data_IF_443022592831
#
_entry.id   IF_443022592831
#
_cell.length_a   1.000
_cell.length_b   1.000
_cell.length_c   1.000
_cell.angle_alpha   90.00
_cell.angle_beta   90.00
_cell.angle_gamma   90.00
#
_symmetry.space_group_name_H-M   'P 1'
#
loop_
_entity.id
_entity.type
_entity.pdbx_description
1 polymer ?
#
# COMPACT_ATOMS: atom_id res chain seq x y z
N UNK A 1 -16.13 -20.53 -14.44
CA UNK A 1 -15.82 -20.66 -15.99
C UNK A 1 -15.03 -19.41 -16.48
N UNK A 2 -15.30 -18.29 -15.98
CA UNK A 2 -14.00 -17.14 -17.06
C UNK A 2 -13.23 -17.30 -15.99
N UNK A 3 -13.00 -17.35 -14.81
CA UNK A 3 -11.68 -18.04 -14.10
C UNK A 3 -11.11 -18.58 -14.78
N UNK A 4 -11.78 -20.14 -14.63
CA UNK A 4 -10.65 -21.17 -15.15
C UNK A 4 -10.11 -21.00 -16.48
N UNK A 5 -11.14 -20.23 -17.38
CA UNK A 5 -10.50 -19.98 -18.61
C UNK A 5 -9.09 -18.99 -18.33
N UNK A 6 -8.98 -18.35 -17.55
CA UNK A 6 -7.87 -17.15 -17.33
C UNK A 6 -7.16 -18.59 -16.73
N UNK A 7 -7.27 -19.56 -15.81
CA UNK A 7 -6.48 -20.02 -15.04
C UNK A 7 -5.79 -21.31 -16.36
N UNK A 8 -6.10 -21.40 -17.58
CA UNK A 8 -6.42 -21.84 -18.85
C UNK A 8 -5.06 -21.16 -20.18
N UNK A 9 -5.03 -20.13 -19.94
CA UNK A 9 -3.84 -19.36 -20.69
C UNK A 9 -5.08 -18.49 -21.73
N UNK A 10 -6.76 -18.61 -21.47
CA UNK A 10 -7.99 -18.02 -22.10
C UNK A 10 -7.93 -16.80 -21.78
N UNK A 11 -6.92 -15.75 -21.89
CA UNK A 11 -7.36 -14.67 -21.63
C UNK A 11 -8.37 -13.46 -21.46
N UNK A 12 -7.99 -13.45 -23.14
CA UNK A 12 -9.02 -12.46 -23.86
C UNK A 12 -10.05 -13.11 -24.02
N UNK A 13 -10.60 -14.09 -23.99
CA UNK A 13 -11.74 -14.98 -24.12
C UNK A 13 -12.28 -14.71 -22.11
N UNK A 14 -11.19 -14.94 -21.44
CA UNK A 14 -12.09 -14.69 -19.71
C UNK A 14 -12.51 -12.97 -19.87
N UNK A 15 -11.90 -12.49 -20.34
CA UNK A 15 -12.09 -10.84 -20.14
C UNK A 15 -13.38 -10.31 -20.72
N UNK A 16 -13.55 -10.83 -22.04
CA UNK A 16 -14.84 -10.89 -22.99
C UNK A 16 -15.80 -11.29 -22.00
N UNK A 17 -15.70 -12.69 -21.37
CA UNK A 17 -16.78 -13.38 -20.66
C UNK A 17 -17.00 -12.09 -19.84
N UNK A 18 -16.59 -11.80 -18.87
CA UNK A 18 -16.72 -11.02 -17.72
C UNK A 18 -17.40 -9.63 -17.50
N UNK A 19 -16.67 -9.20 -19.08
CA UNK A 19 -17.06 -7.50 -19.52
C UNK A 19 -18.54 -7.72 -19.99
N UNK A 20 -19.12 -9.05 -20.53
CA UNK A 20 -20.63 -9.20 -20.91
C UNK A 20 -21.46 -9.37 -19.55
N UNK A 21 -20.81 -10.31 -18.66
CA UNK A 21 -21.83 -9.90 -17.20
C UNK A 21 -21.97 -8.65 -16.55
N UNK A 22 -20.71 -8.07 -17.05
CA UNK A 22 -20.73 -6.58 -15.89
C UNK A 22 -21.88 -5.98 -16.67
N UNK A 23 -22.07 -5.89 -18.15
CA UNK A 23 -22.99 -5.23 -19.29
C UNK A 23 -24.13 -5.76 -18.88
N UNK A 24 -24.43 -6.90 -18.90
CA UNK A 24 -25.93 -7.56 -18.23
C UNK A 24 -26.55 -7.09 -17.36
N UNK A 25 -26.46 -6.23 -16.17
CA UNK A 25 -27.11 -5.46 -15.06
C UNK A 25 -28.04 -6.04 -14.24
N UNK A 26 -28.39 -7.27 -14.66
CA UNK A 26 -29.65 -8.02 -13.96
C UNK A 26 -29.10 -9.41 -13.49
N UNK A 27 -27.49 -9.07 -12.78
CA UNK A 27 -27.04 -10.37 -12.45
C UNK A 27 -28.15 -11.30 -11.03
N UNK A 28 -28.79 -10.04 -10.35
CA UNK A 28 -29.76 -10.48 -9.56
C UNK A 28 -30.75 -11.17 -9.28
N UNK A 29 -31.22 -10.83 -11.01
CA UNK A 29 -32.75 -11.71 -11.13
C UNK A 29 -32.59 -12.87 -11.46
N UNK A 30 -31.22 -13.53 -11.81
CA UNK A 30 -30.65 -15.03 -11.98
C UNK A 30 -30.22 -15.19 -10.95
N UNK A 31 -30.70 -16.80 -10.71
CA UNK A 31 -30.45 -17.26 -9.06
C UNK A 31 -28.61 -17.66 -9.28
N UNK A 32 -27.78 -17.04 -10.10
CA UNK A 32 -26.20 -16.76 -9.82
C UNK A 32 -25.42 -16.43 -8.73
N UNK A 33 -24.98 -17.53 -8.44
CA UNK A 33 -23.83 -17.10 -7.17
C UNK A 33 -23.27 -16.01 -7.30
N UNK A 34 -23.03 -15.70 -8.03
CA UNK A 34 -21.65 -14.34 -8.93
C UNK A 34 -22.21 -12.81 -8.70
N UNK A 35 -21.53 -12.27 -7.35
CA UNK A 35 -22.17 -11.07 -7.56
C UNK A 35 -21.27 -9.96 -8.32
N UNK A 36 -21.58 -8.64 -8.45
CA UNK A 36 -21.38 -8.03 -9.40
C UNK A 36 -20.21 -7.20 -8.98
N UNK A 37 -20.00 -7.08 -7.65
CA UNK A 37 -18.49 -7.04 -6.88
C UNK A 37 -17.63 -8.03 -7.74
N UNK A 38 -17.83 -9.41 -7.18
CA UNK A 38 -16.68 -10.43 -7.47
C UNK A 38 -16.54 -10.49 -8.84
N UNK A 39 -17.69 -9.90 -10.60
CA UNK A 39 -16.97 -9.73 -11.32
C UNK A 39 -16.42 -8.72 -11.75
N UNK A 40 -16.35 -7.32 -10.92
CA UNK A 40 -15.65 -6.29 -11.26
C UNK A 40 -14.44 -6.12 -10.87
N UNK A 41 -14.25 -7.22 -9.12
CA UNK A 41 -12.78 -6.94 -9.17
C UNK A 41 -12.15 -8.45 -9.23
N UNK A 42 -13.01 -9.43 -9.96
CA UNK A 42 -11.90 -10.36 -11.22
C UNK A 42 -11.80 -9.51 -12.25
N UNK A 43 -12.60 -8.50 -12.89
CA UNK A 43 -12.34 -7.72 -14.14
C UNK A 43 -10.80 -6.74 -13.83
N UNK A 44 -10.87 -6.38 -13.14
CA UNK A 44 -9.69 -5.34 -12.48
C UNK A 44 -8.36 -6.13 -12.40
N UNK A 45 -8.48 -7.37 -11.99
CA UNK A 45 -7.41 -8.01 -11.67
C UNK A 45 -6.64 -8.67 -13.10
N UNK A 46 -7.65 -8.90 -13.91
CA UNK A 46 -7.28 -9.74 -15.20
C UNK A 46 -7.12 -8.57 -16.54
N UNK A 47 -7.57 -7.72 -16.08
CA UNK A 47 -7.22 -6.47 -17.00
C UNK A 47 -5.61 -5.89 -16.67
N UNK A 48 -5.42 -6.34 -15.26
CA UNK A 48 -4.18 -5.82 -14.81
C UNK A 48 -3.20 -6.51 -15.10
N UNK A 49 -3.21 -7.73 -15.13
CA UNK A 49 -2.46 -8.61 -15.60
C UNK A 49 -1.70 -8.72 -16.65
N UNK A 50 -3.16 -8.59 -17.73
CA UNK A 50 -3.12 -8.50 -19.03
C UNK A 50 -2.49 -6.94 -19.48
N UNK A 51 -1.86 -6.33 -18.66
CA UNK A 51 -1.68 -4.95 -18.92
C UNK A 51 -2.46 -4.14 -20.17
N UNK A 52 -3.93 -4.55 -19.95
CA UNK A 52 -4.59 -3.75 -20.70
C UNK A 52 -4.81 -1.97 -20.43
N UNK A 53 -4.69 -2.07 -19.54
CA UNK A 53 -5.15 -0.56 -18.44
C UNK A 53 -4.29 0.16 -17.97
N UNK A 54 -3.79 1.20 -17.70
CA UNK A 54 -3.25 1.73 -16.73
C UNK A 54 -3.67 1.77 -15.17
N UNK A 55 -2.70 1.67 -14.09
CA UNK A 55 -3.44 1.31 -12.86
C UNK A 55 -4.44 2.21 -12.23
N UNK A 56 -4.53 3.51 -12.59
CA UNK A 56 -4.90 4.43 -11.96
C UNK A 56 -6.84 3.92 -12.53
N UNK A 57 -6.67 3.52 -14.19
CA UNK A 57 -7.87 3.40 -14.62
C UNK A 57 -8.43 2.23 -14.02
N UNK A 58 -7.61 0.65 -13.71
CA UNK A 58 -8.12 0.07 -12.72
C UNK A 58 -8.81 -0.03 -11.66
N UNK A 59 -8.58 1.09 -11.31
CA UNK A 59 -8.75 1.14 -9.68
C UNK A 59 -10.42 1.77 -10.09
N UNK A 60 -10.07 2.88 -10.92
CA UNK A 60 -11.51 3.75 -10.86
C UNK A 60 -12.43 3.09 -11.21
N UNK A 61 -12.57 2.54 -12.47
CA UNK A 61 -13.61 1.53 -13.11
C UNK A 61 -13.77 0.24 -12.48
N UNK A 62 -12.88 -0.28 -11.73
CA UNK A 62 -13.03 -1.59 -11.43
C UNK A 62 -13.47 -1.92 -10.04
N UNK A 63 -11.84 -1.57 -9.22
CA UNK A 63 -11.74 -2.30 -7.65
C UNK A 63 -12.59 -1.28 -6.85
N UNK A 64 -12.49 0.04 -7.10
CA UNK A 64 -13.16 0.95 -6.36
C UNK A 64 -14.92 1.15 -6.06
N UNK A 65 -15.34 0.70 -7.96
CA UNK A 65 -16.94 0.01 -7.92
C UNK A 65 -16.94 -1.55 -7.51
N UNK A 66 -16.43 -2.27 -7.20
CA UNK A 66 -16.23 -3.41 -6.85
C UNK A 66 -16.75 -3.22 -5.34
N UNK A 67 -16.06 -2.67 -4.32
CA UNK A 67 -15.99 -1.82 -3.12
C UNK A 67 -17.40 -1.53 -2.66
N UNK A 68 -17.78 -0.71 -3.98
CA UNK A 68 -19.18 0.12 -3.54
C UNK A 68 -20.26 -0.94 -4.26
N UNK A 69 -20.24 -1.69 -4.82
CA UNK A 69 -21.03 -2.82 -5.35
C UNK A 69 -21.09 -3.85 -3.79
N UNK A 70 -20.42 -4.11 -3.13
CA UNK A 70 -20.92 -4.60 -1.66
C UNK A 70 -21.78 -3.98 -0.57
N UNK A 71 -22.39 -2.52 -1.02
CA UNK A 71 -23.40 -1.89 -0.67
C UNK A 71 -23.32 -1.93 1.02
N UNK A 72 -22.13 -1.60 1.64
CA UNK A 72 -21.29 -1.54 3.36
C UNK A 72 -21.65 -3.06 3.89
N UNK A 73 -22.00 -3.68 2.67
CA UNK A 73 -21.23 -5.43 3.45
C UNK A 73 -20.14 -5.06 3.61
N UNK A 74 -19.27 -5.70 5.19
CA UNK A 74 -18.08 -5.50 5.22
C UNK A 74 -17.41 -6.96 5.75
N UNK A 75 -18.39 -8.29 5.79
CA UNK A 75 -17.94 -9.39 6.29
C UNK A 75 -18.22 -9.97 5.10
N UNK A 76 -17.56 -11.55 5.26
CA UNK A 76 -18.71 -12.50 4.50
C UNK A 76 -16.91 -12.32 3.44
N UNK A 77 -17.02 -13.85 2.92
CA UNK A 77 -15.99 -14.46 1.71
C UNK A 77 -15.67 -13.52 0.61
N UNK A 78 -17.17 -12.46 0.16
CA UNK A 78 -17.46 -11.94 -1.27
C UNK A 78 -16.51 -10.58 -0.93
N UNK A 79 -16.92 -9.51 0.44
CA UNK A 79 -16.27 -9.01 0.81
C UNK A 79 -15.02 -9.03 0.99
N UNK A 80 -14.21 -10.00 2.02
CA UNK A 80 -12.92 -10.31 1.69
C UNK A 80 -12.36 -10.28 0.89
N UNK A 81 -12.73 -11.23 -0.38
CA UNK A 81 -12.31 -11.33 -1.66
C UNK A 81 -12.20 -10.13 -2.72
N UNK A 82 -12.98 -9.29 -2.38
CA UNK A 82 -13.18 -7.79 -2.90
C UNK A 82 -11.93 -7.12 -2.76
N UNK A 83 -11.62 -7.04 -1.21
CA UNK A 83 -10.44 -6.52 -0.19
C UNK A 83 -9.44 -6.80 -0.87
N UNK A 84 -9.00 -7.89 -0.65
CA UNK A 84 -7.78 -8.78 -0.93
C UNK A 84 -7.60 -8.77 -2.27
N UNK A 85 -8.03 -8.39 -3.27
CA UNK A 85 -8.03 -8.25 -4.60
C UNK A 85 -7.31 -6.76 -4.70
N UNK A 86 -7.92 -5.91 -4.21
CA UNK A 86 -7.98 -4.77 -4.39
C UNK A 86 -6.15 -4.01 -3.32
N UNK A 87 -6.31 -4.78 -2.37
CA UNK A 87 -5.21 -4.70 -1.47
C UNK A 87 -3.82 -5.35 -2.84
N UNK A 88 -3.83 -6.68 -2.69
CA UNK A 88 -3.04 -7.56 -4.06
C UNK A 88 -2.67 -6.55 -5.37
N UNK A 89 -3.79 -5.65 -5.78
CA UNK A 89 -3.31 -5.02 -7.27
C UNK A 89 -2.31 -3.91 -6.48
N UNK A 90 -2.74 -2.93 -5.68
CA UNK A 90 -1.53 -2.10 -5.22
C UNK A 90 -0.45 -2.69 -4.52
N UNK A 91 -0.23 -3.81 -3.93
CA UNK A 91 0.99 -4.88 -3.32
C UNK A 91 1.42 -4.74 -4.92
N UNK A 92 1.19 -4.99 -5.79
CA UNK A 92 1.58 -5.16 -6.87
C UNK A 92 2.09 -4.14 -7.71
N UNK A 93 1.66 -3.45 -7.44
CA UNK A 93 1.82 -1.63 -8.03
C UNK A 93 3.22 -1.65 -7.28
N UNK A 94 2.80 -1.32 -6.11
CA UNK A 94 4.45 -0.89 -5.32
C UNK A 94 5.85 -1.65 -5.45
N UNK A 95 5.39 -2.84 -6.07
CA UNK A 95 6.45 -3.88 -6.29
C UNK A 95 7.04 -4.17 -7.63
N UNK A 96 6.50 -3.53 -8.31
CA UNK A 96 6.77 -3.18 -9.77
C UNK A 96 8.38 -2.31 -9.99
N UNK A 97 8.86 -3.28 -10.81
CA UNK A 97 10.16 -3.15 -10.92
C UNK A 97 10.40 -2.14 -11.78
N UNK A 98 9.46 -1.98 -12.83
CA UNK A 98 10.09 -1.08 -13.79
C UNK A 98 9.16 0.24 -13.09
N UNK A 99 8.52 0.40 -12.64
CA UNK A 99 7.91 1.51 -11.71
C UNK A 99 9.44 2.07 -10.73
N UNK A 100 9.87 1.28 -10.14
CA UNK A 100 10.54 1.74 -8.83
C UNK A 100 12.01 2.27 -9.56
N UNK A 101 12.33 1.45 -10.98
CA UNK A 101 13.38 1.84 -11.47
C UNK A 101 13.37 3.51 -12.18
N UNK A 102 12.00 3.45 -12.59
CA UNK A 102 11.88 4.71 -13.04
C UNK A 102 11.48 6.10 -12.07
N UNK A 103 11.20 5.64 -10.87
CA UNK A 103 11.02 6.35 -9.41
C UNK A 103 12.48 6.93 -9.29
N UNK A 104 13.43 5.92 -9.40
CA UNK A 104 14.53 6.10 -8.84
C UNK A 104 15.48 7.21 -9.56
N UNK A 105 15.54 6.50 -10.91
CA UNK A 105 15.48 7.54 -11.65
C UNK A 105 15.27 8.93 -12.13
N UNK A 106 14.00 9.49 -11.26
CA UNK A 106 13.88 10.66 -11.96
C UNK A 106 14.46 11.43 -10.08
N UNK A 107 14.01 10.36 -9.27
CA UNK A 107 15.01 10.79 -7.94
C UNK A 107 16.40 11.70 -7.99
N UNK A 108 16.86 10.66 -8.88
CA UNK A 108 18.83 10.89 -8.89
C UNK A 108 18.61 11.83 -10.00
N UNK A 109 17.92 12.61 -10.82
CA UNK A 109 17.75 13.62 -11.89
C UNK A 109 17.62 14.61 -11.18
N UNK A 110 16.29 14.65 -10.33
CA UNK A 110 15.89 16.10 -9.48
C UNK A 110 17.10 16.28 -8.20
N UNK A 111 17.58 15.04 -7.92
CA UNK A 111 18.79 15.67 -6.73
C UNK A 111 19.79 16.24 -7.30
N UNK A 112 20.26 15.92 -8.35
CA UNK A 112 21.40 16.49 -9.29
C UNK A 112 21.05 17.96 -9.60
N UNK A 113 19.96 17.97 -10.04
CA UNK A 113 19.66 19.47 -10.34
C UNK A 113 19.45 20.55 -8.96
N UNK A 114 19.01 19.68 -7.99
CA UNK A 114 18.87 20.35 -6.94
C UNK A 114 20.58 20.94 -6.21
N UNK A 115 21.52 19.63 -6.69
CA UNK A 115 22.82 20.47 -6.29
C UNK A 115 23.30 21.19 -7.19
N UNK A 116 23.14 21.47 -8.48
CA UNK A 116 23.27 22.41 -9.24
C UNK A 116 23.18 23.97 -8.88
N UNK A 117 21.41 24.03 -8.23
CA UNK A 117 20.56 24.96 -7.77
C UNK A 117 21.69 25.55 -6.92
N UNK A 118 21.35 24.87 -5.73
CA UNK A 118 22.32 25.39 -4.85
C UNK A 118 23.86 25.46 -4.85
N UNK A 119 24.21 24.85 -5.95
CA UNK A 119 25.87 25.52 -6.25
C UNK A 119 26.07 26.77 -6.50
N UNK A 120 24.90 26.95 -7.58
CA UNK A 120 25.09 28.72 -8.25
C UNK A 120 24.23 29.71 -7.40
N UNK A 121 23.48 29.19 -6.52
CA UNK A 121 22.77 30.24 -5.43
C UNK A 121 23.92 30.71 -4.11
N UNK A 122 24.66 29.28 -4.21
CA UNK A 122 26.09 29.82 -3.33
C UNK A 122 27.32 30.76 -4.16
N UNK A 123 27.83 30.10 -5.71
CA UNK A 123 28.19 31.17 -6.52
C UNK A 123 27.70 32.89 -6.48
N UNK A 124 26.59 33.07 -6.50
CA UNK A 124 25.69 34.06 -6.50
C UNK A 124 25.78 35.05 -4.69
N UNK A 125 25.96 34.38 -4.54
CA UNK A 125 26.53 34.80 -2.87
C UNK A 125 27.42 36.00 -2.78
N UNK A 126 28.82 34.97 -3.59
CA UNK A 126 30.30 35.74 -3.58
C UNK A 126 30.12 36.46 -4.66
N UNK A 127 29.66 36.59 -6.16
CA UNK A 127 29.84 37.10 -7.08
C UNK A 127 29.11 38.54 -7.21
N UNK A 128 29.92 39.43 -8.29
CA UNK A 128 29.82 40.72 -8.11
C UNK A 128 29.54 40.93 -9.37
N UNK A 129 28.56 42.34 -9.97
CA UNK A 129 28.93 42.55 -11.50
C UNK A 129 28.42 41.96 -12.54
N UNK A 130 28.97 41.82 -13.40
CA UNK A 130 28.58 40.99 -14.89
C UNK A 130 28.46 39.71 -14.38
N UNK A 131 28.95 39.21 -13.49
CA UNK A 131 29.28 37.82 -13.44
C UNK A 131 28.10 37.07 -12.74
N UNK A 132 27.73 38.21 -11.62
CA UNK A 132 26.59 37.87 -10.77
C UNK A 132 25.62 37.57 -11.77
N UNK A 133 25.68 38.76 -12.70
CA UNK A 133 24.32 38.88 -13.90
C UNK A 133 24.39 37.38 -14.59
N UNK A 134 25.21 36.56 -15.00
CA UNK A 134 25.59 35.68 -15.64
C UNK A 134 24.88 34.20 -14.85
N UNK A 135 25.48 34.98 -13.68
CA UNK A 135 25.19 33.41 -13.03
C UNK A 135 23.67 33.66 -12.67
N UNK A 136 23.11 34.71 -12.07
CA UNK A 136 21.62 34.46 -12.26
C UNK A 136 20.32 34.21 -13.05
N UNK A 137 21.42 34.21 -14.34
CA UNK A 137 20.72 33.47 -16.02
C UNK A 137 20.71 32.05 -15.84
N UNK A 138 22.03 31.87 -15.16
CA UNK A 138 21.67 30.20 -15.70
C UNK A 138 21.32 29.49 -13.77
N UNK A 139 21.34 30.24 -13.01
CA UNK A 139 20.48 29.95 -11.81
C UNK A 139 18.77 29.94 -12.14
N UNK A 140 18.49 31.03 -12.97
CA UNK A 140 16.67 30.79 -13.26
C UNK A 140 16.40 29.35 -14.28
N UNK A 141 17.51 29.31 -14.94
CA UNK A 141 17.22 28.13 -15.97
C UNK A 141 17.35 26.55 -15.23
N UNK A 142 18.33 26.70 -14.48
CA UNK A 142 18.27 25.20 -13.83
C UNK A 142 17.44 25.21 -12.64
N UNK A 143 17.08 26.68 -11.88
CA UNK A 143 15.52 26.54 -10.88
C UNK A 143 14.56 26.00 -11.79
N UNK A 144 14.47 26.69 -12.83
CA UNK A 144 13.12 26.48 -14.47
C UNK A 144 13.18 24.49 -13.99
N UNK A 145 14.09 24.16 -14.75
CA UNK A 145 14.66 22.74 -14.57
C UNK A 145 14.44 21.49 -13.26
N UNK A 146 14.91 21.86 -12.64
CA UNK A 146 14.57 21.57 -11.23
C UNK A 146 12.85 21.36 -10.85
N UNK A 147 12.14 22.46 -10.86
CA UNK A 147 11.04 22.64 -10.74
C UNK A 147 10.23 21.95 -11.02
N UNK A 148 10.45 21.57 -12.28
CA UNK A 148 9.61 20.52 -13.33
C UNK A 148 9.84 19.17 -12.76
N UNK A 149 10.97 18.92 -12.42
CA UNK A 149 11.95 17.42 -11.94
C UNK A 149 11.20 17.07 -10.66
N UNK A 150 11.06 18.32 -10.18
CA UNK A 150 10.44 18.28 -8.86
C UNK A 150 8.93 17.54 -8.56
N UNK A 151 7.93 18.53 -9.51
CA UNK A 151 6.77 18.15 -9.97
C UNK A 151 6.48 16.68 -10.14
N UNK A 152 7.38 16.25 -11.14
CA UNK A 152 6.40 15.05 -11.28
C UNK A 152 7.83 13.55 -10.60
N UNK A 153 8.38 14.28 -9.35
CA UNK A 153 8.94 13.19 -8.78
C UNK A 153 7.61 13.53 -7.79
N UNK A 154 7.36 14.14 -7.32
CA UNK A 154 5.78 14.33 -6.24
C UNK A 154 4.37 13.81 -6.51
N UNK A 155 4.39 13.86 -7.98
CA UNK A 155 3.73 13.43 -8.46
C UNK A 155 3.19 11.65 -8.88
N UNK A 156 4.71 11.12 -8.82
CA UNK A 156 5.42 9.76 -8.70
C UNK A 156 4.91 9.43 -7.18
N UNK A 157 5.39 10.20 -6.24
CA UNK A 157 5.28 9.81 -4.80
C UNK A 157 4.39 9.62 -4.21
N UNK A 158 3.47 10.39 -4.37
CA UNK A 158 2.05 10.84 -3.85
C UNK A 158 1.24 9.38 -4.49
N UNK A 159 1.50 8.94 -5.63
CA UNK A 159 0.64 8.20 -6.58
C UNK A 159 1.33 7.05 -5.32
N UNK A 160 2.63 6.53 -5.24
CA UNK A 160 3.34 5.44 -4.21
C UNK A 160 2.51 5.59 -3.12
N UNK A 161 2.28 6.10 -2.39
CA UNK A 161 1.66 6.63 -1.15
C UNK A 161 0.92 6.43 -1.19
N UNK A 162 -0.74 6.51 -2.05
CA UNK A 162 -1.65 6.25 -2.20
C UNK A 162 -1.92 4.34 -2.68
N UNK A 163 -0.62 4.04 -3.14
CA UNK A 163 -1.60 2.91 -3.76
C UNK A 163 -0.84 2.02 -1.92
N UNK A 164 0.59 2.89 -1.50
CA UNK A 164 0.53 1.92 0.08
C UNK A 164 -0.57 2.32 0.68
N UNK A 165 -1.50 3.29 0.95
CA UNK A 165 -2.66 4.15 1.87
C UNK A 165 -3.33 2.75 1.54
N UNK A 166 -3.54 2.39 0.52
CA UNK A 166 -5.21 1.57 -0.07
C UNK A 166 -4.39 0.17 0.21
N UNK A 167 -3.34 -0.43 -0.15
CA UNK A 167 -3.17 -1.58 0.47
C UNK A 167 -3.17 -2.04 1.95
N UNK A 168 -2.33 -1.39 2.64
CA UNK A 168 -2.43 -1.20 4.05
C UNK A 168 -4.15 -1.82 4.67
N UNK A 169 -5.02 -0.51 3.95
CA UNK A 169 -6.71 -0.45 4.36
C UNK A 169 -7.13 -1.46 3.72
N UNK A 170 -6.61 -2.09 2.50
CA UNK A 170 -7.65 -3.48 2.15
C UNK A 170 -7.13 -4.28 2.68
N UNK A 171 -6.15 -4.62 2.94
CA UNK A 171 -5.00 -6.04 3.90
C UNK A 171 -6.12 -6.12 5.37
N UNK A 172 -6.36 -4.83 6.08
CA UNK A 172 -6.90 -4.76 7.07
C UNK A 172 -8.67 -5.10 6.74
N UNK A 173 -8.97 -4.96 5.86
CA UNK A 173 -10.51 -5.00 5.77
C UNK A 173 -10.59 -6.76 5.13
N UNK A 174 -9.88 -7.16 3.99
CA UNK A 174 -9.35 -8.35 3.99
C UNK A 174 -10.03 -9.50 5.45
N UNK A 175 -8.70 -9.04 6.23
CA UNK A 175 -8.42 -9.74 7.14
C UNK A 175 -9.77 -9.32 8.52
N UNK A 176 -10.27 -8.74 8.73
CA UNK A 176 -11.24 -8.31 9.15
C UNK A 176 -13.10 -9.32 7.99
N UNK A 177 -13.16 -8.88 7.14
CA UNK A 177 -14.13 -9.40 6.60
C UNK A 177 -13.78 -11.41 6.38
N UNK A 178 -13.09 -11.92 6.09
CA UNK A 178 -13.17 -13.49 6.14
C UNK A 178 -12.08 -13.92 6.86
N UNK A 179 -11.45 -15.37 6.90
CA UNK A 179 -10.57 -16.10 7.36
C UNK A 179 -10.00 -16.83 6.01
N UNK A 180 -10.33 -16.82 4.81
CA UNK A 180 -9.95 -17.34 3.46
C UNK A 180 -8.41 -17.01 2.74
N UNK A 181 -8.02 -15.50 3.23
CA UNK A 181 -6.60 -15.19 2.66
C UNK A 181 -5.44 -14.90 3.90
N UNK A 182 -5.27 -16.02 4.20
CA UNK A 182 -4.11 -16.18 5.62
C UNK A 182 -2.86 -15.62 5.21
N UNK A 183 -2.59 -15.27 4.26
CA UNK A 183 -0.92 -14.66 3.98
C UNK A 183 -1.16 -13.73 4.33
N UNK A 184 -2.57 -12.82 4.30
CA UNK A 184 -2.90 -11.24 4.06
C UNK A 184 -2.22 -10.63 5.36
N UNK A 185 -2.20 -10.99 6.17
CA UNK A 185 -1.83 -11.10 7.71
C UNK A 185 -0.02 -10.72 7.53
N UNK A 186 0.93 -11.74 6.78
CA UNK A 186 1.81 -12.09 7.25
C UNK A 186 2.55 -10.52 6.09
N UNK A 187 1.72 -10.32 4.63
CA UNK A 187 2.01 -9.54 3.66
C UNK A 187 1.96 -7.85 4.44
N UNK A 188 0.70 -7.40 5.51
CA UNK A 188 0.43 -6.62 6.04
C UNK A 188 1.62 -6.34 6.67
N UNK A 189 1.75 -7.52 7.60
CA UNK A 189 3.44 -7.11 8.79
C UNK A 189 4.69 -6.58 7.79
N UNK A 190 4.64 -7.64 6.91
CA UNK A 190 5.89 -7.04 6.16
C UNK A 190 6.04 -6.12 5.50
N UNK A 191 4.68 -5.38 4.77
CA UNK A 191 4.62 -3.84 4.03
C UNK A 191 4.72 -2.96 5.59
N UNK A 192 4.03 -2.87 6.46
CA UNK A 192 3.50 -2.39 7.38
C UNK A 192 4.98 -1.78 8.68
N UNK A 193 5.69 -3.07 8.59
CA UNK A 193 7.08 -3.02 9.08
C UNK A 193 8.12 -2.36 8.26
N UNK A 194 7.91 -2.11 7.42
CA UNK A 194 8.90 -1.67 5.98
C UNK A 194 8.77 -0.42 6.25
N UNK A 195 7.50 0.11 6.15
CA UNK A 195 7.21 1.63 5.98
C UNK A 195 6.96 1.96 7.54
N UNK A 196 7.33 1.78 8.84
CA UNK A 196 7.27 2.26 9.90
C UNK A 196 7.61 3.31 9.95
N UNK A 197 7.95 4.35 9.59
CA UNK A 197 8.68 5.74 9.85
C UNK A 197 7.67 6.43 8.89
N UNK A 198 6.71 5.81 7.96
CA UNK A 198 6.09 6.51 7.15
C UNK A 198 4.57 7.09 8.05
N UNK A 199 4.46 8.31 8.44
CA UNK A 199 3.01 8.81 9.00
C UNK A 199 1.85 8.69 8.40
N UNK A 200 1.68 8.37 7.37
CA UNK A 200 0.74 8.21 6.36
C UNK A 200 0.40 7.04 6.29
N UNK A 201 1.01 6.03 6.17
CA UNK A 201 1.07 4.90 6.63
C UNK A 201 -0.17 4.64 8.02
N UNK A 202 1.16 4.68 9.18
CA UNK A 202 0.58 4.74 10.55
C UNK A 202 -1.21 5.29 10.58
N UNK A 203 -1.52 6.45 10.47
CA UNK A 203 -2.19 7.16 10.22
C UNK A 203 -3.37 5.61 9.51
N UNK A 204 -3.60 5.50 8.43
CA UNK A 204 -4.34 4.46 7.58
C UNK A 204 -4.06 3.37 8.22
N UNK A 205 -3.56 2.64 8.91
CA UNK A 205 -3.32 1.23 9.83
C UNK A 205 -4.22 1.59 11.16
N UNK A 206 -3.63 2.93 11.82
CA UNK A 206 -4.53 3.17 13.30
C UNK A 206 -6.18 3.33 12.87
N UNK A 207 -6.34 3.45 11.49
CA UNK A 207 -7.98 3.72 11.43
C UNK A 207 -8.62 2.06 11.58
N UNK A 208 -8.17 0.95 10.78
CA UNK A 208 -8.66 -0.33 11.25
C UNK A 208 -8.40 -1.22 11.08
N UNK A 209 -7.10 -1.49 12.29
CA UNK A 209 -6.29 -1.99 12.91
C UNK A 209 -7.38 -2.62 13.92
N UNK A 210 -7.62 -1.69 15.08
CA UNK A 210 -8.97 -2.64 15.53
C UNK A 210 -9.71 -2.88 15.42
N UNK A 211 -10.17 -2.85 14.35
CA UNK A 211 -11.51 -3.81 13.79
C UNK A 211 -10.85 -5.36 13.19
N UNK A 212 -9.68 -5.64 13.27
CA UNK A 212 -9.30 -6.68 13.07
C UNK A 212 -9.19 -8.00 14.02
N UNK A 213 -9.85 -9.10 14.28
CA UNK A 213 -9.49 -9.84 15.39
C UNK A 213 -7.63 -10.55 15.34
N UNK A 214 -7.30 -9.94 17.07
CA UNK A 214 -6.11 -10.13 17.35
C UNK A 214 -5.50 -11.22 17.17
N UNK A 215 -6.33 -12.36 17.24
CA UNK A 215 -5.47 -13.66 16.72
C UNK A 215 -5.56 -14.21 15.24
N UNK A 216 -5.53 -13.23 14.37
CA UNK A 216 -5.01 -13.08 12.89
C UNK A 216 -3.52 -12.85 13.23
N UNK A 217 -3.37 -12.37 13.70
CA UNK A 217 -1.77 -11.72 14.06
C UNK A 217 -1.17 -12.66 14.91
N UNK A 218 -1.75 -13.89 15.95
CA UNK A 218 -1.29 -14.80 16.79
C UNK A 218 0.29 -15.39 16.15
N UNK A 219 -0.23 -15.84 14.71
CA UNK A 219 1.53 -16.44 14.15
C UNK A 219 2.42 -15.77 14.08
N UNK A 220 2.24 -14.05 14.25
CA UNK A 220 3.51 -13.14 13.89
C UNK A 220 4.17 -12.52 15.02
N UNK A 221 3.41 -13.15 16.24
CA UNK A 221 3.39 -12.03 17.43
C UNK A 221 5.00 -12.45 17.68
N UNK A 222 5.91 -12.93 17.71
CA UNK A 222 7.13 -13.15 17.78
C UNK A 222 8.29 -12.06 17.04
N UNK A 223 7.90 -12.20 15.75
CA UNK A 223 8.42 -10.87 15.09
C UNK A 223 7.68 -9.72 14.91
N UNK A 224 6.49 -9.28 15.50
CA UNK A 224 6.07 -7.87 15.81
C UNK A 224 6.65 -7.48 17.46
N UNK A 225 6.71 -8.72 18.36
CA UNK A 225 7.47 -7.93 19.60
C UNK A 225 8.99 -7.72 19.45
N UNK A 226 9.68 -8.22 18.39
CA UNK A 226 10.90 -8.46 18.28
C UNK A 226 11.39 -7.00 17.88
N UNK A 227 10.30 -5.85 17.39
CA UNK A 227 10.22 -4.50 16.53
C UNK A 227 9.61 -3.88 17.84
N UNK A 228 9.40 -3.84 19.20
CA UNK A 228 9.02 -3.17 20.04
C UNK A 228 10.19 -1.99 20.46
N UNK A 229 9.86 -1.21 20.42
CA UNK A 229 10.67 -0.26 21.24
C UNK A 229 10.15 0.48 22.29
N UNK A 230 10.87 1.21 22.96
CA UNK A 230 10.70 1.99 24.29
C UNK A 230 10.51 3.55 23.41
N UNK A 231 10.13 3.52 22.98
CA UNK A 231 9.59 5.13 21.62
C UNK A 231 8.01 5.71 22.09
N UNK A 232 7.77 6.75 21.49
CA UNK A 232 6.26 7.17 22.07
C UNK A 232 5.84 7.62 20.53
N UNK A 233 6.34 6.98 19.04
CA UNK A 233 5.78 7.53 18.14
C UNK A 233 4.49 6.59 17.78
N UNK A 234 3.60 6.64 16.66
CA UNK A 234 2.81 6.58 16.26
C UNK A 234 2.37 4.91 15.65
N UNK A 235 3.77 4.58 14.90
CA UNK A 235 4.04 2.95 14.87
C UNK A 235 3.97 2.23 15.99
N UNK A 236 5.19 2.49 17.17
CA UNK A 236 5.15 1.78 18.79
C UNK A 236 3.77 1.59 18.99
N UNK A 237 3.12 3.56 19.14
CA UNK A 237 1.65 3.32 20.09
C UNK A 237 0.72 1.71 19.03
N UNK A 238 0.91 1.30 18.18
CA UNK A 238 -0.26 1.03 17.26
C UNK A 238 0.57 -0.61 17.43
N UNK A 239 1.65 -1.05 17.45
CA UNK A 239 2.67 -1.88 17.32
C UNK A 239 2.31 -2.45 19.29
N UNK A 240 2.34 -1.66 20.21
CA UNK A 240 2.58 -1.97 21.38
C UNK A 240 1.26 -2.48 21.74
N UNK A 241 0.29 -1.70 20.58
CA UNK A 241 -1.26 -2.13 21.04
C UNK A 241 -1.83 -3.25 20.59
N UNK A 242 -1.40 -4.24 19.40
CA UNK A 242 -1.60 -5.06 18.61
C UNK A 242 -0.86 -6.56 19.67
N UNK A 243 0.76 -6.07 19.65
CA UNK A 243 1.14 -7.22 20.71
C UNK A 243 0.50 -7.07 22.33
N UNK A 244 0.02 -6.56 22.91
CA UNK A 244 -0.50 -6.41 24.30
C UNK A 244 -1.92 -5.91 23.84
N UNK A 245 -3.36 -6.83 23.46
CA UNK A 245 -4.50 -6.02 23.57
C UNK A 245 -5.14 -5.64 25.21
N UNK A 246 -5.95 -4.83 25.09
CA UNK A 246 -5.94 -4.92 26.21
C UNK A 246 -7.36 -6.15 26.61
N UNK A 247 -7.77 -6.19 25.88
CA UNK A 247 -8.89 -7.54 25.97
C UNK A 247 -8.20 -9.31 26.51
N UNK A 248 -7.19 -9.47 26.21
CA UNK A 248 -7.07 -10.65 26.10
C UNK A 248 -5.83 -10.69 27.52
N UNK A 249 -6.35 -10.36 28.88
CA UNK A 249 -5.40 -10.70 29.91
C UNK A 249 -5.34 -11.99 30.85
N UNK A 250 -5.98 -13.02 29.80
CA UNK A 250 -5.50 -14.36 30.60
C UNK A 250 -4.85 -15.63 29.66
N UNK A 251 -4.52 -15.59 28.85
CA UNK A 251 -3.85 -16.48 27.99
C UNK A 251 -2.16 -15.87 27.47
N UNK A 252 -2.31 -14.84 27.15
CA UNK A 252 -0.84 -14.47 26.30
C UNK A 252 0.36 -13.92 27.88
N UNK A 253 -0.44 -13.95 28.85
CA UNK A 253 0.56 -13.69 29.90
C UNK A 253 1.61 -15.05 30.15
N UNK A 254 1.60 -16.85 29.46
CA UNK A 254 1.81 -17.27 29.81
C UNK A 254 3.02 -17.60 29.12
N UNK A 255 2.63 -17.13 27.80
CA UNK A 255 4.41 -17.14 26.76
C UNK A 255 5.04 -16.12 26.99
N UNK A 256 4.35 -14.96 27.74
CA UNK A 256 5.44 -13.70 27.83
C UNK A 256 6.50 -13.28 28.87
N UNK A 257 5.70 -14.32 30.09
CA UNK A 257 6.83 -14.50 31.15
C UNK A 257 7.99 -15.52 30.95
N UNK A 258 8.19 -16.05 29.43
CA UNK A 258 9.71 -15.97 29.29
C UNK A 258 10.55 -15.45 29.06
N UNK A 259 9.95 -14.35 28.25
CA UNK A 259 10.72 -12.98 27.73
C UNK A 259 11.43 -11.99 28.06
N UNK A 260 11.27 -12.00 29.52
CA UNK A 260 11.71 -10.94 29.45
C UNK A 260 13.00 -11.01 29.91
N UNK A 261 13.96 -10.26 29.20
CA UNK A 261 15.53 -10.26 29.49
C UNK A 261 15.84 -10.30 30.86
N UNK A 262 16.37 -10.97 31.53
CA UNK A 262 16.84 -10.72 33.00
C UNK A 262 18.05 -9.49 33.52
N UNK A 263 17.78 -8.79 34.14
CA UNK A 263 18.45 -7.22 34.29
C UNK A 263 19.85 -7.91 34.92
N UNK A 264 20.99 -7.13 33.81
CA UNK A 264 22.27 -7.60 34.06
C UNK A 264 22.34 -6.87 35.81
N UNK A 265 23.43 -7.61 36.29
CA UNK A 265 23.45 -7.41 37.45
C UNK A 265 24.78 -6.85 37.44
N UNK A 266 24.70 -5.25 37.09
CA UNK A 266 26.00 -4.78 37.51
C UNK A 266 26.64 -4.77 38.79
N UNK A 267 27.68 -6.14 38.76
CA UNK A 267 28.65 -6.21 39.89
C UNK A 267 29.87 -5.29 39.54
N UNK A 268 29.52 -4.91 41.16
CA UNK A 268 30.81 -3.72 41.57
C UNK A 268 32.06 -4.39 41.62
#
# INVERSE_FOLDING_TARGET
MANVLWDQGEMTTSIRMLQQLNEQGDLQKQALVVSRAEVLASLGHHVAAARLEKPDAIIQEYLVPAVKELRGNIEGEEAGGVYHRFALFCDQQLLNQDSLEDFQRIEQLRDRKEQEVLALKQMMSVAEGKEKNQLKMHYTKAKGWFDLDDREYQRLNSSREAFLQQCLENYLLSLKACDNYKNDALRFCALWLDKSGDPKANESVSRYLSMVPTRKFAPLINQLSSRLLDESDSFQTLLSRLVFPRHEATETRQHFLVFKPRPMLLIS
#
